data_IF_960982359487
#
_entry.id   IF_960982359487
#
_cell.length_a   1.000
_cell.length_b   1.000
_cell.length_c   1.000
_cell.angle_alpha   90.00
_cell.angle_beta   90.00
_cell.angle_gamma   90.00
#
_symmetry.space_group_name_H-M   'P 1'
#
loop_
_entity.id
_entity.type
_entity.pdbx_description
1 polymer ?
#
# COMPACT_ATOMS: atom_id res chain seq x y z
N UNK A 1 17.70 -26.44 46.65
CA UNK A 1 16.43 -26.45 45.99
C UNK A 1 16.98 -25.59 44.48
N UNK A 2 16.62 -26.10 43.62
CA UNK A 2 17.55 -25.54 42.43
C UNK A 2 16.57 -24.19 41.83
N UNK A 3 17.33 -23.35 41.61
CA UNK A 3 16.88 -22.05 40.72
C UNK A 3 15.69 -21.81 39.78
N UNK A 4 15.12 -23.12 39.06
CA UNK A 4 13.86 -23.46 38.22
C UNK A 4 12.77 -24.12 39.77
N UNK A 5 13.25 -24.48 40.32
CA UNK A 5 12.51 -25.11 41.12
C UNK A 5 11.73 -23.88 42.50
N UNK A 6 13.01 -23.08 42.69
CA UNK A 6 12.42 -21.81 43.20
C UNK A 6 11.37 -20.91 42.44
N UNK A 7 11.43 -20.69 41.56
CA UNK A 7 10.89 -20.30 40.20
C UNK A 7 9.35 -20.52 40.16
N UNK A 8 9.27 -21.71 39.75
CA UNK A 8 8.12 -22.67 39.67
C UNK A 8 7.43 -22.57 41.10
N UNK A 9 7.89 -22.60 42.44
CA UNK A 9 7.60 -22.31 43.66
C UNK A 9 7.02 -21.19 43.98
N UNK A 10 7.57 -20.34 43.25
CA UNK A 10 6.74 -18.85 43.66
C UNK A 10 5.81 -18.22 42.51
N UNK A 11 6.15 -18.70 41.32
CA UNK A 11 4.85 -18.75 40.12
C UNK A 11 3.49 -19.72 40.82
N UNK A 12 3.56 -20.63 41.54
CA UNK A 12 2.27 -21.13 42.01
C UNK A 12 1.96 -20.45 43.62
N UNK A 13 2.84 -20.38 44.57
CA UNK A 13 2.14 -19.57 45.77
C UNK A 13 2.19 -17.84 45.56
N UNK A 14 3.06 -17.36 45.10
CA UNK A 14 2.65 -15.69 45.38
C UNK A 14 1.74 -15.37 43.65
N UNK A 15 0.83 -14.73 43.92
CA UNK A 15 -0.06 -14.13 43.15
C UNK A 15 0.61 -12.67 42.30
N UNK A 16 1.30 -11.56 43.31
CA UNK A 16 1.75 -11.01 42.47
C UNK A 16 2.70 -11.01 41.95
N UNK A 17 3.60 -11.94 42.32
CA UNK A 17 4.98 -12.37 41.30
C UNK A 17 4.39 -12.75 39.81
N UNK A 18 2.88 -13.79 40.02
CA UNK A 18 2.10 -14.46 38.78
C UNK A 18 1.85 -13.41 37.76
N UNK A 19 1.06 -12.85 38.67
CA UNK A 19 0.52 -11.15 37.44
C UNK A 19 2.03 -10.64 36.73
N UNK A 20 3.01 -10.48 37.65
CA UNK A 20 4.05 -9.72 37.01
C UNK A 20 4.50 -10.55 35.79
N UNK A 21 5.06 -12.03 35.76
CA UNK A 21 5.39 -12.95 34.96
C UNK A 21 4.54 -12.67 33.44
N UNK A 22 3.36 -12.79 34.16
CA UNK A 22 2.33 -13.02 32.56
C UNK A 22 2.24 -11.90 31.85
N UNK A 23 2.30 -10.57 33.08
CA UNK A 23 2.12 -9.03 32.37
C UNK A 23 3.62 -8.88 31.32
N UNK A 24 4.92 -9.30 32.08
CA UNK A 24 5.68 -9.28 30.98
C UNK A 24 5.99 -10.03 29.92
N UNK A 25 5.40 -11.34 29.83
CA UNK A 25 5.69 -12.37 28.80
C UNK A 25 4.36 -11.90 27.54
N UNK A 26 3.05 -11.45 27.97
CA UNK A 26 2.12 -10.67 27.56
C UNK A 26 2.49 -9.19 26.85
N UNK A 27 3.19 -8.20 27.23
CA UNK A 27 4.08 -7.38 27.02
C UNK A 27 4.56 -7.40 25.69
N UNK A 28 5.49 -8.81 26.42
CA UNK A 28 6.34 -8.93 24.83
C UNK A 28 5.87 -9.70 23.64
N UNK A 29 5.08 -10.50 23.85
CA UNK A 29 4.28 -10.62 22.63
C UNK A 29 3.47 -9.92 21.73
N UNK A 30 2.64 -8.54 22.53
CA UNK A 30 2.34 -7.53 22.12
C UNK A 30 3.19 -6.41 21.25
N UNK A 31 4.47 -6.79 21.66
CA UNK A 31 5.43 -5.58 21.51
C UNK A 31 5.43 -6.48 19.92
N UNK A 32 6.10 -7.58 20.07
CA UNK A 32 6.87 -8.40 18.48
C UNK A 32 5.35 -8.09 17.90
N UNK A 33 3.82 -8.36 18.23
CA UNK A 33 2.80 -8.24 17.40
C UNK A 33 2.92 -6.96 16.56
N UNK A 34 3.47 -5.98 17.37
CA UNK A 34 3.12 -3.93 17.45
C UNK A 34 4.19 -4.02 15.76
N UNK A 35 5.91 -4.68 15.87
CA UNK A 35 6.25 -4.74 15.02
C UNK A 35 6.41 -5.64 13.69
N UNK A 36 5.97 -6.44 13.62
CA UNK A 36 4.76 -7.36 12.77
C UNK A 36 3.98 -6.12 11.92
N UNK A 37 2.87 -5.44 12.69
CA UNK A 37 2.17 -4.67 11.83
C UNK A 37 2.42 -3.72 11.21
N UNK A 38 3.84 -3.10 12.29
CA UNK A 38 4.55 -1.71 11.32
C UNK A 38 5.26 -2.19 10.50
N UNK A 39 5.48 -3.35 10.01
CA UNK A 39 6.29 -3.70 8.98
C UNK A 39 5.32 -3.95 8.15
N UNK A 40 4.47 -4.11 8.13
CA UNK A 40 3.08 -4.76 7.72
C UNK A 40 2.59 -3.84 6.68
N UNK A 41 2.23 -2.67 7.45
CA UNK A 41 2.17 -1.11 7.20
C UNK A 41 3.16 -0.45 6.41
N UNK A 42 4.65 -0.63 6.96
CA UNK A 42 5.51 0.41 5.98
C UNK A 42 5.43 -0.81 4.62
N UNK A 43 5.43 -1.93 4.60
CA UNK A 43 5.14 -2.27 3.09
C UNK A 43 3.99 -2.39 2.47
N UNK A 44 2.74 -1.93 3.06
CA UNK A 44 1.57 -1.39 2.56
C UNK A 44 1.61 0.03 1.89
N UNK A 45 2.49 0.91 2.51
CA UNK A 45 2.97 2.04 2.15
C UNK A 45 3.57 2.52 0.69
N UNK A 46 4.87 1.79 0.80
CA UNK A 46 5.20 1.65 -0.26
C UNK A 46 4.55 0.86 -1.30
N UNK A 47 3.67 -0.15 -1.61
CA UNK A 47 2.68 -0.49 -2.38
C UNK A 47 2.07 0.49 -3.01
N UNK A 48 1.59 1.22 -2.09
CA UNK A 48 0.20 2.49 -2.39
C UNK A 48 1.23 3.53 -2.83
N UNK A 49 2.55 3.62 -2.74
CA UNK A 49 3.35 4.73 -3.50
C UNK A 49 3.97 4.87 -4.42
N UNK A 50 4.01 2.89 -5.19
CA UNK A 50 3.96 2.45 -6.71
C UNK A 50 2.94 2.54 -6.87
N UNK A 51 2.00 2.59 -7.06
CA UNK A 51 0.70 2.76 -6.83
C UNK A 51 -0.03 4.01 -8.07
N UNK A 52 0.56 4.87 -6.81
CA UNK A 52 0.57 6.48 -7.10
C UNK A 52 1.23 6.50 -8.56
N UNK A 53 2.38 6.38 -8.88
CA UNK A 53 3.61 6.60 -9.54
C UNK A 53 2.86 6.27 -10.74
N UNK A 54 2.51 4.70 -10.99
CA UNK A 54 1.52 4.20 -11.90
C UNK A 54 0.38 5.21 -12.52
N UNK A 55 -0.09 5.26 -11.48
CA UNK A 55 -1.18 5.99 -11.46
C UNK A 55 -1.18 7.51 -12.48
N UNK A 56 -0.58 7.95 -12.42
CA UNK A 56 0.30 9.36 -12.68
C UNK A 56 0.84 9.04 -14.12
N UNK A 57 1.76 7.78 -14.16
CA UNK A 57 1.99 7.79 -15.77
C UNK A 57 1.40 7.49 -16.51
N UNK A 58 -0.07 7.04 -15.83
CA UNK A 58 -1.30 6.51 -17.32
C UNK A 58 -2.08 7.70 -17.39
N UNK A 59 -2.06 8.93 -16.25
CA UNK A 59 -2.50 9.89 -16.73
C UNK A 59 -2.00 10.78 -17.76
N UNK A 60 -1.01 10.38 -17.74
CA UNK A 60 0.51 11.45 -18.50
C UNK A 60 0.07 10.81 -20.17
N UNK A 61 -0.13 9.37 -20.11
CA UNK A 61 -0.33 8.33 -21.29
C UNK A 61 -1.60 8.86 -22.07
N UNK A 62 -2.77 8.80 -21.09
CA UNK A 62 -4.03 9.41 -21.79
C UNK A 62 -3.87 10.67 -22.09
N UNK A 63 -3.29 11.86 -21.65
CA UNK A 63 -3.44 12.97 -22.26
C UNK A 63 -2.89 13.19 -23.62
N UNK A 64 -1.56 12.31 -23.59
CA UNK A 64 -1.33 12.44 -25.13
C UNK A 64 -1.85 11.62 -25.71
N UNK A 65 -2.47 10.82 -25.35
CA UNK A 65 -3.00 9.99 -26.32
C UNK A 65 -4.57 10.65 -26.70
N UNK A 66 -4.86 11.67 -26.03
CA UNK A 66 -6.26 12.37 -25.96
C UNK A 66 -5.50 13.80 -27.40
N UNK A 67 -4.47 14.14 -27.01
CA UNK A 67 -3.79 15.17 -28.28
C UNK A 67 -3.86 14.77 -29.39
N UNK A 68 -3.60 13.23 -29.56
CA UNK A 68 -3.17 12.92 -30.64
C UNK A 68 -4.57 12.17 -31.28
N UNK A 69 -5.92 11.95 -30.58
CA UNK A 69 -6.99 12.05 -31.07
C UNK A 69 -7.93 13.17 -31.76
N UNK A 70 -7.84 14.71 -31.02
CA UNK A 70 -8.21 16.07 -31.42
C UNK A 70 -7.02 16.16 -32.26
N UNK A 71 -5.72 16.24 -32.76
CA UNK A 71 -4.97 16.18 -34.07
C UNK A 71 -5.91 15.47 -34.81
N UNK A 72 -5.73 14.03 -34.93
CA UNK A 72 -6.77 13.28 -35.97
C UNK A 72 -8.11 13.58 -36.34
N UNK A 73 -8.92 14.42 -35.37
CA UNK A 73 -10.11 14.88 -35.95
C UNK A 73 -10.02 15.74 -36.38
N UNK A 74 -9.45 17.23 -36.10
CA UNK A 74 -8.72 18.32 -37.09
C UNK A 74 -8.15 17.54 -38.68
N UNK A 75 -7.77 16.66 -38.77
CA UNK A 75 -6.92 16.49 -39.93
C UNK A 75 -8.03 15.72 -40.69
N UNK A 76 -9.20 14.75 -39.92
CA UNK A 76 -10.70 14.13 -40.46
C UNK A 76 -11.13 15.50 -41.15
N UNK A 77 -11.84 16.65 -40.43
CA UNK A 77 -12.88 17.44 -40.80
C UNK A 77 -12.17 18.26 -41.51
N UNK A 78 -10.41 18.57 -41.81
CA UNK A 78 -10.15 18.93 -43.08
C UNK A 78 -9.61 17.90 -44.60
N UNK A 79 -9.84 17.39 -43.89
CA UNK A 79 -9.93 16.05 -45.28
C UNK A 79 -11.27 15.98 -46.33
N UNK A 80 -12.53 15.82 -44.68
CA UNK A 80 -13.81 16.12 -45.20
C UNK A 80 -14.32 17.28 -45.90
N UNK A 81 -13.76 18.31 -46.07
CA UNK A 81 -13.88 19.90 -46.50
C UNK A 81 -13.39 20.10 -47.44
N UNK A 82 -11.96 19.05 -48.26
CA UNK A 82 -10.97 19.25 -49.01
C UNK A 82 -12.30 18.08 -49.77
N UNK A 83 -12.26 17.32 -49.28
CA UNK A 83 -13.50 15.90 -50.73
C UNK A 83 -14.74 16.70 -51.03
N UNK A 84 -15.68 17.38 -50.05
CA UNK A 84 -16.82 18.16 -50.52
C UNK A 84 -16.10 19.27 -51.32
N UNK A 85 -15.31 20.45 -51.75
CA UNK A 85 -14.75 21.21 -52.35
C UNK A 85 -14.76 20.26 -53.69
N UNK A 86 -14.09 18.94 -53.75
CA UNK A 86 -13.67 18.20 -54.73
C UNK A 86 -14.60 18.20 -55.70
N UNK A 87 -15.51 17.45 -54.71
CA UNK A 87 -17.12 16.93 -55.29
C UNK A 87 -18.56 17.93 -55.94
N UNK A 88 -18.25 19.74 -55.69
CA UNK A 88 -18.83 20.31 -56.07
C UNK A 88 -18.31 20.81 -57.28
N UNK A 89 -17.28 20.71 -57.77
CA UNK A 89 -16.52 20.73 -59.14
C UNK A 89 -17.25 20.17 -60.18
#
# INVERSE_FOLDING_TARGET
MTLKEEFLKALMEDEKFRYAVVGYLNLSELRGALTRLAEAQARTEERVGRLEEALNRLAEAQARTEERIGRLEEALNRLAEAQARTEER
#
